data_IF_623412936412
#
_entry.id   IF_623412936412
#
_cell.length_a   1.000
_cell.length_b   1.000
_cell.length_c   1.000
_cell.angle_alpha   90.00
_cell.angle_beta   90.00
_cell.angle_gamma   90.00
#
_symmetry.space_group_name_H-M   'P 1'
#
loop_
_entity.id
_entity.type
_entity.pdbx_description
1 polymer ?
#
# COMPACT_ATOMS: atom_id res chain seq x y z
N UNK A 1 -16.80 -1.42 -23.41
CA UNK A 1 -15.79 -0.80 -24.67
C UNK A 1 -14.74 -0.14 -23.61
N UNK A 2 -13.40 -1.26 -24.10
CA UNK A 2 -11.96 -0.69 -23.48
C UNK A 2 -11.55 0.84 -24.37
N UNK A 3 -10.93 1.61 -23.08
CA UNK A 3 -10.89 2.52 -23.80
C UNK A 3 -9.51 2.82 -24.16
N UNK A 4 -8.76 2.11 -23.03
CA UNK A 4 -7.27 2.53 -23.04
C UNK A 4 -6.69 1.42 -22.22
N UNK A 5 -5.65 1.03 -23.48
CA UNK A 5 -4.76 0.06 -22.39
C UNK A 5 -2.86 0.78 -22.85
N UNK A 6 -2.24 0.70 -21.44
CA UNK A 6 -0.71 0.64 -21.54
C UNK A 6 -0.14 -0.18 -20.63
N UNK A 7 1.46 -0.06 -20.59
CA UNK A 7 2.10 -0.99 -20.56
C UNK A 7 2.83 -0.30 -18.54
N UNK A 8 2.67 -1.25 -17.81
CA UNK A 8 3.44 -0.89 -16.29
C UNK A 8 4.64 -1.67 -16.40
N UNK A 9 5.52 -1.31 -15.65
CA UNK A 9 6.53 -1.72 -14.69
C UNK A 9 6.21 -3.04 -14.60
N UNK A 10 7.34 -4.08 -13.68
CA UNK A 10 7.13 -5.26 -13.90
C UNK A 10 5.99 -5.75 -12.77
N UNK A 11 5.32 -6.95 -13.01
CA UNK A 11 4.48 -7.66 -11.93
C UNK A 11 3.77 -6.57 -11.16
N UNK A 12 2.76 -5.71 -11.81
CA UNK A 12 2.20 -4.75 -11.14
C UNK A 12 0.63 -5.44 -10.37
N UNK A 13 0.20 -5.19 -9.13
CA UNK A 13 -0.27 -6.23 -8.19
C UNK A 13 -1.41 -5.37 -7.70
N UNK A 14 -1.47 -3.93 -7.18
CA UNK A 14 -2.72 -3.36 -6.92
C UNK A 14 -2.71 -2.14 -7.23
N UNK A 15 -3.76 -1.50 -7.20
CA UNK A 15 -3.92 0.00 -7.94
C UNK A 15 -4.92 0.72 -6.87
N UNK A 16 -4.16 2.00 -6.79
CA UNK A 16 -4.92 2.89 -5.82
C UNK A 16 -5.42 4.34 -6.51
N UNK A 17 -6.69 4.59 -6.21
CA UNK A 17 -7.17 6.24 -7.46
C UNK A 17 -6.70 6.80 -6.24
N UNK A 18 -6.46 8.22 -6.56
CA UNK A 18 -6.76 9.18 -5.34
C UNK A 18 -7.75 9.46 -5.30
N UNK A 19 -8.84 10.16 -4.36
CA UNK A 19 -9.99 10.58 -3.90
C UNK A 19 -10.60 11.85 -5.39
N UNK A 20 -9.54 12.63 -5.58
CA UNK A 20 -9.61 13.76 -6.65
C UNK A 20 -9.71 13.00 -7.69
N UNK A 21 -9.84 11.83 -8.38
CA UNK A 21 -9.81 11.26 -9.81
C UNK A 21 -8.79 11.53 -10.56
N UNK A 22 -7.25 12.33 -10.40
CA UNK A 22 -6.40 12.38 -11.02
C UNK A 22 -5.12 11.58 -11.06
N UNK A 23 -5.21 11.14 -10.21
CA UNK A 23 -3.91 10.17 -10.42
C UNK A 23 -4.27 8.60 -9.99
N UNK A 24 -3.85 7.68 -10.61
CA UNK A 24 -3.49 5.91 -10.31
C UNK A 24 -2.12 5.75 -9.72
N UNK A 25 -2.02 5.26 -9.08
CA UNK A 25 -0.67 4.55 -8.15
C UNK A 25 -1.08 3.04 -8.47
N UNK A 26 0.23 2.82 -8.92
CA UNK A 26 0.39 1.06 -9.52
C UNK A 26 1.40 0.64 -8.61
N UNK A 27 0.95 -0.03 -7.75
CA UNK A 27 2.06 -1.04 -7.11
C UNK A 27 2.92 -2.55 -7.99
N UNK A 28 4.48 -2.08 -8.23
CA UNK A 28 5.20 -2.94 -8.79
C UNK A 28 5.65 -4.25 -7.95
N UNK A 29 5.33 -5.12 -7.61
CA UNK A 29 5.88 -6.68 -7.24
C UNK A 29 7.57 -6.66 -7.41
N UNK A 30 7.01 -6.93 -8.78
CA UNK A 30 8.54 -6.98 -9.80
C UNK A 30 10.11 -5.87 -9.60
N UNK A 31 9.14 -4.75 -8.60
CA UNK A 31 9.98 -3.63 -8.65
C UNK A 31 10.40 -2.85 -7.30
N UNK A 32 10.72 -1.78 -7.44
CA UNK A 32 11.38 -1.07 -6.51
C UNK A 32 10.13 0.45 -5.87
N UNK A 33 9.32 0.08 -6.41
CA UNK A 33 8.15 0.89 -5.87
C UNK A 33 6.69 1.13 -6.72
N UNK A 34 6.12 2.44 -6.78
CA UNK A 34 4.94 2.25 -6.79
C UNK A 34 5.47 3.56 -8.49
N UNK A 35 4.41 3.04 -9.43
CA UNK A 35 3.81 4.24 -10.75
C UNK A 35 3.09 5.00 -10.57
N UNK A 36 3.05 6.13 -10.88
CA UNK A 36 2.07 7.06 -10.85
C UNK A 36 1.83 7.54 -11.92
N UNK A 37 0.21 7.04 -12.41
CA UNK A 37 -0.48 7.61 -13.91
C UNK A 37 -1.34 8.88 -13.17
N UNK A 38 -0.98 10.18 -14.18
CA UNK A 38 -1.99 10.97 -14.76
C UNK A 38 -3.66 10.61 -15.19
N UNK A 39 -4.65 10.63 -14.74
CA UNK A 39 -5.50 9.64 -15.19
C UNK A 39 -6.34 10.87 -15.42
N UNK A 40 -6.12 12.13 -15.43
CA UNK A 40 -7.10 13.28 -15.76
C UNK A 40 -7.43 14.05 -17.31
N UNK A 41 -6.48 12.82 -17.77
CA UNK A 41 -6.83 13.54 -19.65
C UNK A 41 -7.30 12.09 -20.24
N UNK A 42 -7.89 12.45 -21.58
CA UNK A 42 -8.36 11.19 -22.12
C UNK A 42 -7.17 10.00 -22.38
N UNK A 43 -6.38 10.12 -21.73
CA UNK A 43 -4.96 9.39 -22.21
C UNK A 43 -4.09 9.05 -20.76
N UNK A 44 -4.17 7.74 -19.72
CA UNK A 44 -3.13 7.61 -18.63
C UNK A 44 -1.70 7.92 -19.21
N UNK A 45 -1.23 8.94 -18.43
CA UNK A 45 0.21 9.11 -18.47
C UNK A 45 0.94 8.72 -17.19
N UNK A 46 2.08 7.66 -17.52
CA UNK A 46 3.20 8.15 -16.38
C UNK A 46 4.03 9.09 -16.38
N UNK A 47 3.76 10.23 -14.93
CA UNK A 47 4.02 10.77 -15.07
C UNK A 47 5.36 10.88 -13.12
N UNK A 48 5.31 9.91 -12.63
CA UNK A 48 6.40 9.63 -11.48
C UNK A 48 6.33 8.10 -11.23
N UNK A 49 7.70 7.71 -10.56
CA UNK A 49 8.01 6.61 -9.95
C UNK A 49 8.34 6.89 -8.49
N UNK A 50 7.94 6.40 -7.62
CA UNK A 50 7.99 6.71 -5.87
C UNK A 50 8.55 5.34 -5.77
N UNK A 51 9.86 5.55 -5.11
CA UNK A 51 10.96 4.60 -4.37
C UNK A 51 10.47 4.12 -3.40
N UNK A 52 9.36 2.82 -3.23
CA UNK A 52 8.95 2.86 -1.85
C UNK A 52 9.52 1.52 -1.01
N UNK A 53 9.86 0.41 -1.96
CA UNK A 53 11.16 -0.45 -1.31
C UNK A 53 10.88 -1.90 -2.71
N UNK A 54 11.54 -3.01 -2.56
CA UNK A 54 11.20 -3.88 -3.30
C UNK A 54 9.99 -4.72 -3.03
N UNK A 55 9.24 -4.88 -4.41
CA UNK A 55 7.70 -5.54 -4.05
C UNK A 55 6.75 -5.01 -3.29
N UNK A 56 6.47 -3.68 -4.33
CA UNK A 56 5.33 -3.12 -3.64
C UNK A 56 3.95 -3.74 -4.42
N UNK A 57 2.95 -3.80 -2.89
CA UNK A 57 1.94 -5.12 -3.11
C UNK A 57 0.33 -3.96 -2.72
N UNK A 58 0.25 -3.62 -1.90
CA UNK A 58 -1.28 -3.84 -1.61
C UNK A 58 -1.10 -1.94 -1.25
N UNK A 59 -2.10 -1.48 -1.44
CA UNK A 59 -2.82 -0.13 -0.85
C UNK A 59 -3.43 -0.06 0.23
N UNK A 60 -3.64 0.80 1.15
CA UNK A 60 -4.92 1.45 1.98
C UNK A 60 -5.09 2.57 2.27
N UNK A 61 -5.60 3.45 2.06
CA UNK A 61 -5.81 4.59 2.10
C UNK A 61 -5.65 4.71 3.70
N UNK A 62 -5.39 6.00 4.17
CA UNK A 62 -4.82 6.40 5.47
C UNK A 62 -6.34 6.82 6.28
N UNK A 63 -7.22 7.36 5.49
CA UNK A 63 -8.28 7.80 5.72
C UNK A 63 -8.43 9.35 6.02
N UNK A 64 -7.27 10.44 5.91
CA UNK A 64 -7.33 11.06 5.95
C UNK A 64 -7.41 12.04 4.90
N UNK A 65 -7.79 11.55 3.40
CA UNK A 65 -7.62 11.95 1.81
C UNK A 65 -6.38 12.68 1.50
N UNK A 66 -5.09 12.36 1.81
CA UNK A 66 -4.27 12.83 1.64
C UNK A 66 -3.02 11.53 1.54
N UNK A 67 -2.91 10.48 2.73
CA UNK A 67 -2.00 9.92 2.52
C UNK A 67 -2.51 8.36 2.26
N UNK A 68 -1.53 7.27 1.42
CA UNK A 68 -2.17 6.37 1.73
C UNK A 68 -0.69 5.24 1.76
N UNK A 69 -0.59 4.23 2.33
CA UNK A 69 -0.23 3.05 2.62
C UNK A 69 0.04 2.24 1.76
N UNK A 70 1.27 1.34 1.55
CA UNK A 70 1.77 0.36 0.42
C UNK A 70 3.02 -0.53 1.47
N UNK A 71 2.31 -1.66 1.51
CA UNK A 71 3.22 -2.76 1.43
C UNK A 71 4.32 -3.11 0.59
N UNK A 72 5.50 -3.25 1.02
CA UNK A 72 6.63 -3.61 -0.03
C UNK A 72 6.89 -5.25 0.61
N UNK A 73 6.64 -6.13 -0.09
CA UNK A 73 7.01 -7.61 0.53
C UNK A 73 7.89 -7.98 0.31
N UNK A 74 8.83 -7.62 -0.55
CA UNK A 74 10.15 -8.32 -0.07
C UNK A 74 11.20 -7.55 0.45
N UNK A 75 11.13 -6.11 0.42
CA UNK A 75 11.44 -5.32 1.41
C UNK A 75 11.21 -5.37 3.43
N UNK A 76 10.16 -6.25 3.12
CA UNK A 76 9.61 -6.17 4.71
C UNK A 76 9.34 -4.71 5.16
N UNK A 77 8.55 -3.94 4.74
CA UNK A 77 8.26 -2.63 5.13
C UNK A 77 7.06 -2.52 4.36
N UNK A 78 6.27 -1.19 5.39
CA UNK A 78 4.83 -0.44 4.45
C UNK A 78 5.70 1.07 5.09
N UNK A 79 5.08 1.58 3.50
CA UNK A 79 5.36 2.95 3.42
C UNK A 79 4.42 3.77 3.50
N UNK A 80 4.19 4.77 3.64
CA UNK A 80 3.22 5.90 3.93
C UNK A 80 3.48 6.90 2.95
N UNK A 81 2.99 7.27 2.11
CA UNK A 81 2.94 8.02 0.67
C UNK A 81 1.87 8.87 1.18
N UNK A 82 3.02 10.35 0.65
CA UNK A 82 1.39 11.73 0.38
C UNK A 82 1.44 11.76 -0.53
N UNK A 83 0.16 11.73 -1.35
CA UNK A 83 -0.05 11.39 -2.65
C UNK A 83 -0.28 13.08 -3.14
N UNK A 84 -0.23 13.91 -2.04
CA UNK A 84 -0.13 15.52 -3.23
C UNK A 84 1.23 15.81 -2.87
N UNK A 85 2.31 15.55 -2.97
CA UNK A 85 3.67 15.57 -3.01
C UNK A 85 4.32 14.36 -3.84
N UNK A 86 3.53 13.08 -3.68
CA UNK A 86 3.76 11.75 -4.22
C UNK A 86 5.56 11.54 -3.81
N UNK A 87 5.30 11.83 -2.51
CA UNK A 87 6.30 11.48 -1.79
C UNK A 87 6.45 10.38 -0.42
N UNK A 88 7.25 9.61 -0.20
CA UNK A 88 7.09 8.76 0.97
C UNK A 88 7.43 10.11 2.20
N UNK A 89 6.46 9.79 3.02
CA UNK A 89 6.89 10.66 3.94
C UNK A 89 7.05 9.68 5.24
N UNK A 90 7.16 8.63 5.21
CA UNK A 90 6.99 7.36 6.65
C UNK A 90 7.38 6.19 6.44
N UNK A 91 8.03 5.41 6.80
CA UNK A 91 8.35 3.55 6.74
C UNK A 91 8.05 2.95 8.18
N UNK A 92 7.65 1.93 8.00
CA UNK A 92 7.41 0.99 8.80
C UNK A 92 8.12 -0.30 8.93
N UNK A 93 8.80 -1.18 9.97
CA UNK A 93 8.95 -2.06 9.80
C UNK A 93 7.64 -3.21 9.76
N UNK A 94 7.82 -4.42 8.73
CA UNK A 94 6.68 -4.86 8.45
C UNK A 94 7.37 -6.52 7.94
N UNK A 95 7.77 -7.06 9.04
CA UNK A 95 7.81 -8.72 8.55
C UNK A 95 6.88 -9.67 8.92
N UNK A 96 7.00 -10.73 7.75
CA UNK A 96 8.02 -10.94 7.05
C UNK A 96 7.04 -11.16 5.62
N UNK A 97 7.14 -10.19 4.89
CA UNK A 97 6.29 -10.48 3.47
C UNK A 97 4.88 -10.08 3.61
N UNK A 98 4.95 -8.62 3.78
CA UNK A 98 3.61 -7.67 4.44
C UNK A 98 2.60 -8.22 3.06
N UNK A 99 1.54 -8.25 2.95
CA UNK A 99 0.50 -8.36 2.24
C UNK A 99 -0.37 -7.55 2.12
N UNK A 100 -1.93 -7.81 2.05
CA UNK A 100 -2.90 -6.96 2.18
C UNK A 100 -3.16 -6.46 3.72
N UNK A 101 -3.09 -5.12 3.83
CA UNK A 101 -3.53 -4.86 4.96
C UNK A 101 -4.60 -3.79 5.46
N UNK A 102 -5.26 -3.75 6.80
CA UNK A 102 -6.08 -2.68 7.16
C UNK A 102 -5.90 -1.36 8.90
N UNK A 103 -6.63 -0.50 8.76
CA UNK A 103 -6.06 0.41 9.55
C UNK A 103 -7.35 0.50 10.48
N UNK A 104 -7.21 0.84 11.94
CA UNK A 104 -7.87 1.13 12.91
C UNK A 104 -8.69 2.25 12.35
N UNK A 105 -10.18 2.62 12.75
CA UNK A 105 -11.09 3.89 12.70
C UNK A 105 -10.04 5.18 12.75
N UNK A 106 -8.94 5.09 14.04
CA UNK A 106 -8.30 5.78 14.41
C UNK A 106 -6.86 6.12 13.79
N UNK A 107 -6.59 5.30 13.04
CA UNK A 107 -5.26 5.47 12.27
C UNK A 107 -4.12 4.94 13.15
N UNK A 108 -4.44 4.49 14.46
CA UNK A 108 -3.33 4.01 14.89
C UNK A 108 -2.77 2.53 15.51
N UNK A 109 -3.46 1.37 14.69
CA UNK A 109 -2.72 0.58 14.12
C UNK A 109 -3.21 0.18 13.27
N UNK A 110 -2.07 -0.14 12.33
CA UNK A 110 -2.22 -1.53 10.85
C UNK A 110 -1.89 -2.50 11.24
N UNK A 111 -2.87 -3.39 10.94
CA UNK A 111 -2.73 -5.00 10.85
C UNK A 111 -2.16 -5.03 9.54
N UNK A 112 -1.18 -5.93 9.20
CA UNK A 112 -0.96 -6.60 8.14
C UNK A 112 -0.94 -8.02 7.92
N UNK A 113 -0.89 -8.52 7.03
CA UNK A 113 -0.76 -10.02 6.50
C UNK A 113 0.50 -10.44 6.14
N UNK A 114 1.96 -10.73 7.39
CA UNK A 114 2.36 -11.65 7.49
C UNK A 114 2.91 -12.35 6.53
N UNK A 115 2.54 -13.06 5.01
CA UNK A 115 2.37 -14.18 4.28
C UNK A 115 3.72 -15.10 4.54
N UNK A 116 4.91 -15.04 4.39
CA UNK A 116 6.06 -15.41 4.70
C UNK A 116 6.09 -15.85 5.83
N UNK A 117 5.77 -14.94 6.84
CA UNK A 117 5.67 -15.38 8.63
C UNK A 117 4.35 -16.57 9.05
N UNK A 118 3.65 -16.69 8.30
CA UNK A 118 2.36 -16.98 8.68
C UNK A 118 1.67 -16.45 9.84
N UNK A 119 1.46 -15.07 9.93
CA UNK A 119 1.47 -14.58 11.21
C UNK A 119 0.88 -13.27 10.39
N UNK A 120 -0.59 -12.79 11.49
CA UNK A 120 -1.08 -11.27 11.25
C UNK A 120 0.00 -10.54 12.35
N UNK A 121 0.42 -9.13 11.64
CA UNK A 121 1.10 -7.97 12.67
C UNK A 121 0.50 -7.11 12.71
N UNK A 122 0.58 -6.68 13.61
CA UNK A 122 0.24 -5.35 14.31
C UNK A 122 1.21 -4.32 14.74
N UNK A 123 0.89 -3.36 14.14
CA UNK A 123 1.83 -1.81 13.83
C UNK A 123 1.44 -0.72 14.50
N UNK A 124 2.24 -0.05 15.51
CA UNK A 124 1.66 1.03 16.04
C UNK A 124 2.49 2.02 15.21
N UNK A 125 1.58 3.16 15.00
CA UNK A 125 1.82 4.29 13.64
C UNK A 125 2.10 5.46 14.13
N UNK A 126 2.47 5.35 15.45
CA UNK A 126 2.81 6.55 16.60
C UNK A 126 4.32 6.29 16.90
N UNK A 127 4.49 5.17 17.16
CA UNK A 127 6.15 4.57 17.61
C UNK A 127 7.12 3.66 16.50
N UNK A 128 6.32 3.69 15.46
CA UNK A 128 6.75 2.77 13.84
C UNK A 128 7.07 1.54 14.64
N UNK A 129 6.66 0.77 15.80
CA UNK A 129 6.95 -0.34 15.90
C UNK A 129 5.80 -1.62 15.96
N UNK A 130 6.58 -2.96 15.26
CA UNK A 130 5.46 -4.07 15.90
C UNK A 130 5.62 -4.17 17.28
N UNK A 131 4.06 -4.14 17.50
CA UNK A 131 3.62 -4.14 18.81
C UNK A 131 3.11 -5.72 19.23
N UNK A 132 2.64 -6.53 18.18
CA UNK A 132 1.95 -7.48 18.35
C UNK A 132 1.96 -8.51 17.07
N UNK A 133 2.43 -9.75 17.04
CA UNK A 133 2.59 -11.44 16.18
C UNK A 133 1.40 -11.83 16.54
N UNK A 134 0.77 -12.39 15.51
CA UNK A 134 -0.71 -13.67 16.32
C UNK A 134 -0.62 -14.65 15.14
N UNK A 135 -0.03 -15.92 15.14
CA UNK A 135 -0.17 -16.85 14.75
C UNK A 135 -1.14 -17.47 13.76
N UNK A 136 -1.44 -17.24 12.39
CA UNK A 136 -2.24 -17.91 11.15
C UNK A 136 -2.42 -18.87 10.62
N UNK A 137 -2.87 -19.05 9.97
CA UNK A 137 -2.77 -20.36 8.71
C UNK A 137 -1.46 -19.80 7.35
N UNK A 138 -1.35 -20.55 7.10
CA UNK A 138 -0.43 -21.04 5.62
C UNK A 138 -1.19 -19.73 4.46
N UNK A 139 0.12 -18.90 3.77
CA UNK A 139 -0.03 -17.65 3.21
C UNK A 139 -1.15 -16.95 3.43
N UNK A 140 -1.71 -16.22 4.65
CA UNK A 140 -2.39 -15.37 4.94
C UNK A 140 -2.28 -14.29 3.53
N UNK A 141 -3.49 -13.42 3.34
CA UNK A 141 -3.38 -12.34 2.30
C UNK A 141 -4.04 -11.06 3.00
N UNK A 142 -5.21 -11.36 3.27
CA UNK A 142 -6.36 -10.17 3.33
C UNK A 142 -6.40 -10.14 4.92
N UNK A 143 -6.53 -8.60 5.53
CA UNK A 143 -7.01 -8.32 6.09
C UNK A 143 -8.21 -7.61 6.55
N UNK A 144 -9.53 -7.53 7.08
CA UNK A 144 -10.35 -6.78 7.48
C UNK A 144 -10.93 -6.54 8.82
N UNK A 145 -10.69 -5.33 9.24
CA UNK A 145 -11.64 -4.65 10.13
C UNK A 145 -12.77 -4.38 10.69
N UNK A 146 -13.73 -4.17 11.65
CA UNK A 146 -14.60 -4.04 11.02
C UNK A 146 -15.37 -2.43 11.38
N UNK A 147 -13.76 -1.84 12.49
CA UNK A 147 -14.22 -0.33 12.50
C UNK A 147 -12.81 -0.35 12.40
N UNK A 148 -12.92 0.47 10.87
CA UNK A 148 -11.94 0.55 9.97
C UNK A 148 -11.66 2.21 9.91
N UNK A 149 -10.69 2.63 9.75
CA UNK A 149 -10.56 4.15 8.85
C UNK A 149 -11.20 4.15 7.26
N UNK A 150 -11.55 4.93 7.00
CA UNK A 150 -12.11 5.76 5.59
C UNK A 150 -10.99 4.94 4.52
N UNK A 151 -11.58 4.34 3.52
CA UNK A 151 -10.73 4.09 2.40
C UNK A 151 -10.57 5.43 1.45
N UNK A 152 -10.82 6.11 1.65
CA UNK A 152 -10.16 7.44 1.11
C UNK A 152 -9.81 9.01 1.66
#
# INVERSE_FOLDING_TARGET
TLKWRGKTGAMPADVFGTPDDKFLLIGLTGGEGVEVYDVAGHEPRLVKTIKTGQGAHAFRGAGDKRHVFVSNRVANTISKIDYQTMTVVENYPAPSGPDCMDLTADGHFIYVASRWAKKMTVIDTRTRQVVRQVNVGKSPHGVWTLDHAARQ
#
